data_IF_284681216391
#
_entry.id   IF_284681216391
#
_cell.length_a   1.000
_cell.length_b   1.000
_cell.length_c   1.000
_cell.angle_alpha   90.00
_cell.angle_beta   90.00
_cell.angle_gamma   90.00
#
_symmetry.space_group_name_H-M   'P 1'
#
loop_
_entity.id
_entity.type
_entity.pdbx_description
1 polymer ?
#
# COMPACT_ATOMS: atom_id res chain seq x y z
N UNK A 1 -5.21 8.80 -21.53
CA UNK A 1 -6.38 8.78 -21.09
C UNK A 1 -6.52 10.17 -20.37
N UNK A 2 -7.71 10.69 -19.51
CA UNK A 2 -7.98 12.11 -18.94
C UNK A 2 -7.76 11.66 -17.40
N UNK A 3 -6.55 12.48 -16.90
CA UNK A 3 -6.46 12.35 -15.47
C UNK A 3 -7.48 14.27 -15.30
N UNK A 4 -8.38 13.41 -14.15
CA UNK A 4 -9.92 14.01 -13.79
C UNK A 4 -9.60 14.51 -12.25
N UNK A 5 -9.09 15.50 -12.28
CA UNK A 5 -8.92 16.43 -10.89
C UNK A 5 -10.38 16.31 -10.22
N UNK A 6 -10.13 15.56 -9.00
CA UNK A 6 -11.52 15.11 -7.98
C UNK A 6 -12.71 16.29 -7.54
N UNK A 7 -13.93 16.34 -7.07
CA UNK A 7 -14.64 17.36 -6.66
C UNK A 7 -14.04 18.40 -5.42
N UNK A 8 -12.68 17.55 -4.94
CA UNK A 8 -12.10 18.40 -3.16
C UNK A 8 -10.66 19.26 -3.96
N UNK A 9 -10.91 19.20 -5.41
CA UNK A 9 -9.63 19.69 -6.30
C UNK A 9 -8.61 19.91 -5.67
N UNK A 10 -8.05 18.48 -5.11
CA UNK A 10 -7.02 18.15 -4.70
C UNK A 10 -6.32 16.74 -5.15
N UNK A 11 -7.19 15.94 -5.57
CA UNK A 11 -6.84 14.59 -5.61
C UNK A 11 -7.03 14.18 -6.96
N UNK A 12 -5.98 13.50 -8.13
CA UNK A 12 -6.40 13.54 -9.19
C UNK A 12 -6.40 11.90 -9.21
N UNK A 13 -7.33 11.41 -10.33
CA UNK A 13 -7.91 9.80 -10.95
C UNK A 13 -7.68 9.56 -12.14
N UNK A 14 -7.24 8.53 -12.72
CA UNK A 14 -7.00 7.91 -14.19
C UNK A 14 -8.33 7.41 -13.90
N UNK A 15 -9.10 7.78 -15.51
CA UNK A 15 -10.75 6.86 -14.89
C UNK A 15 -10.95 6.47 -16.81
N UNK A 16 -11.33 5.37 -16.96
CA UNK A 16 -11.49 5.35 -18.33
C UNK A 16 -12.90 5.06 -18.73
N UNK A 17 -13.91 4.82 -17.83
CA UNK A 17 -15.55 4.55 -17.98
C UNK A 17 -15.94 5.58 -16.77
N UNK A 18 -17.69 5.54 -17.37
CA UNK A 18 -18.61 5.90 -16.06
C UNK A 18 -18.43 5.08 -15.09
N UNK A 19 -18.83 3.77 -15.25
CA UNK A 19 -19.08 2.52 -14.79
C UNK A 19 -18.16 2.12 -14.47
N UNK A 20 -16.66 2.22 -14.06
CA UNK A 20 -15.40 1.60 -13.39
C UNK A 20 -16.07 0.37 -12.43
N UNK A 21 -15.39 -0.85 -12.60
CA UNK A 21 -15.47 -2.41 -11.69
C UNK A 21 -14.18 -2.65 -11.34
N UNK A 22 -12.74 -1.95 -11.49
CA UNK A 22 -11.59 -2.08 -11.16
C UNK A 22 -11.12 -0.84 -10.55
N UNK A 23 -10.84 -0.70 -9.16
CA UNK A 23 -10.22 0.38 -8.55
C UNK A 23 -8.47 0.13 -8.32
N UNK A 24 -7.26 0.97 -8.98
CA UNK A 24 -6.23 0.42 -8.22
C UNK A 24 -5.55 2.04 -7.42
N UNK A 25 -4.78 0.85 -6.43
CA UNK A 25 -3.84 1.62 -5.51
C UNK A 25 -2.87 1.48 -5.45
N UNK A 26 -2.02 2.47 -5.78
CA UNK A 26 -0.24 2.32 -6.25
C UNK A 26 0.67 2.06 -4.91
N UNK A 27 1.48 1.98 -4.97
CA UNK A 27 2.82 2.09 -3.82
C UNK A 27 3.25 3.03 -3.54
N UNK A 28 4.06 3.48 -2.53
CA UNK A 28 4.36 4.57 -1.76
C UNK A 28 5.79 5.23 -2.80
N UNK A 29 5.48 6.44 -2.68
CA UNK A 29 6.50 7.33 -3.77
C UNK A 29 5.90 6.87 -5.26
N UNK A 30 4.97 6.38 -5.62
CA UNK A 30 4.43 6.04 -6.97
C UNK A 30 3.82 6.92 -7.47
N UNK A 31 2.83 6.65 -8.25
CA UNK A 31 1.18 7.21 -8.71
C UNK A 31 0.22 5.91 -9.70
N UNK A 32 -0.55 6.12 -9.61
CA UNK A 32 -1.89 5.79 -10.99
C UNK A 32 -0.62 4.78 -12.21
N UNK A 33 0.25 5.52 -12.52
CA UNK A 33 0.66 5.35 -13.63
C UNK A 33 1.37 3.86 -13.71
N UNK A 34 1.70 3.60 -12.55
CA UNK A 34 2.28 1.70 -12.38
C UNK A 34 1.23 1.10 -12.81
N UNK A 35 -0.09 1.23 -12.97
CA UNK A 35 -0.99 0.68 -13.34
C UNK A 35 -1.05 0.52 -14.86
N UNK A 36 -0.41 1.18 -15.40
CA UNK A 36 -1.12 1.71 -17.07
C UNK A 36 -1.14 0.63 -17.61
N UNK A 37 -0.02 0.12 -17.75
CA UNK A 37 -0.03 -1.45 -19.00
C UNK A 37 -1.23 -2.76 -18.30
N UNK A 38 -1.60 -2.14 -17.25
CA UNK A 38 -2.58 -3.58 -16.30
C UNK A 38 -4.25 -3.07 -17.02
N UNK A 39 -4.63 -1.80 -16.78
CA UNK A 39 -5.61 -1.00 -16.45
C UNK A 39 -6.54 -0.70 -18.07
N UNK A 40 -5.63 -0.89 -18.32
CA UNK A 40 -6.25 -0.99 -20.05
C UNK A 40 -7.13 -2.01 -20.51
N UNK A 41 -7.24 -3.16 -19.57
CA UNK A 41 -7.92 -4.68 -20.03
C UNK A 41 -9.46 -4.17 -19.40
N UNK A 42 -9.79 -3.42 -18.69
CA UNK A 42 -10.56 -2.99 -17.57
C UNK A 42 -11.56 -1.35 -17.76
N UNK A 43 -12.10 -1.89 -17.40
CA UNK A 43 -13.09 -0.63 -16.83
C UNK A 43 -12.55 0.27 -15.51
N UNK A 44 -12.05 1.08 -15.18
CA UNK A 44 -11.08 1.41 -13.86
C UNK A 44 -11.21 2.84 -13.53
N UNK A 45 -10.87 2.82 -12.21
CA UNK A 45 -10.48 3.89 -11.60
C UNK A 45 -9.07 3.81 -10.73
N UNK A 46 -8.09 4.75 -11.28
CA UNK A 46 -6.83 4.55 -10.61
C UNK A 46 -6.25 6.05 -10.52
N UNK A 47 -6.37 6.24 -8.97
CA UNK A 47 -5.57 7.35 -7.76
C UNK A 47 -4.16 7.26 -7.55
N UNK A 48 -4.14 8.33 -8.20
CA UNK A 48 -3.12 9.72 -7.25
C UNK A 48 -3.20 9.61 -6.05
N UNK A 49 -2.75 8.75 -4.80
CA UNK A 49 -3.30 8.79 -3.31
C UNK A 49 -2.69 10.04 -3.23
N UNK A 50 -3.42 10.69 -2.33
CA UNK A 50 -2.59 11.93 -1.63
C UNK A 50 -0.83 12.38 -1.19
N UNK A 51 -1.01 13.08 -1.43
CA UNK A 51 0.85 13.37 -1.38
C UNK A 51 1.97 12.86 -2.15
N UNK A 52 0.77 12.08 -3.26
CA UNK A 52 1.97 11.43 -5.06
C UNK A 52 1.34 11.88 -5.80
N UNK A 53 1.91 11.44 -6.95
CA UNK A 53 1.83 11.60 -8.50
C UNK A 53 1.27 13.43 -8.61
N UNK A 54 -0.18 13.66 -9.52
CA UNK A 54 -0.41 15.15 -9.16
C UNK A 54 -1.61 15.45 -7.97
N UNK A 55 -1.32 14.38 -7.19
CA UNK A 55 -2.32 14.92 -6.01
C UNK A 55 -1.51 15.66 -4.94
N UNK A 56 -2.25 16.37 -4.02
CA UNK A 56 -1.59 17.66 -3.37
C UNK A 56 -1.39 17.12 -1.77
N UNK A 57 -0.60 17.32 -1.06
CA UNK A 57 -0.23 16.74 -0.31
C UNK A 57 -1.22 16.85 0.97
N UNK A 58 -1.72 15.96 2.03
CA UNK A 58 -2.70 16.01 3.09
C UNK A 58 -2.11 17.32 3.60
N UNK A 59 -3.42 17.60 4.43
CA UNK A 59 -3.17 18.68 5.80
C UNK A 59 -2.22 18.49 6.65
N UNK A 60 -3.07 17.20 7.04
CA UNK A 60 -2.35 16.18 8.33
C UNK A 60 -1.95 15.07 7.48
N UNK A 61 -0.89 14.19 8.57
CA UNK A 61 -0.18 12.70 8.74
C UNK A 61 -1.52 11.79 8.54
N UNK A 62 -1.43 11.01 7.62
CA UNK A 62 -2.35 10.08 7.48
C UNK A 62 -2.32 8.88 7.64
N UNK A 63 -2.87 7.77 8.24
CA UNK A 63 -2.86 6.65 8.67
C UNK A 63 -3.52 5.82 7.29
N UNK A 64 -3.46 4.71 6.82
CA UNK A 64 -3.85 3.91 5.74
C UNK A 64 -5.20 3.31 6.05
N UNK A 65 -5.59 3.95 6.95
CA UNK A 65 -7.63 3.44 7.46
C UNK A 65 -7.43 5.06 6.93
N UNK A 66 -6.99 5.94 7.39
CA UNK A 66 -7.47 7.46 6.69
C UNK A 66 -7.40 7.70 5.22
N UNK A 67 -6.63 7.40 4.82
CA UNK A 67 -6.67 6.82 3.18
C UNK A 67 -7.52 6.19 2.61
N UNK A 68 -7.92 4.94 3.39
CA UNK A 68 -9.15 4.29 2.80
C UNK A 68 -10.35 5.22 2.78
N UNK A 69 -10.43 6.09 4.43
CA UNK A 69 -11.69 6.58 4.93
C UNK A 69 -12.05 8.01 3.37
N UNK A 70 -10.84 8.66 3.26
CA UNK A 70 -10.80 9.48 2.56
C UNK A 70 -11.34 9.72 0.85
N UNK A 71 -10.37 8.26 0.39
CA UNK A 71 -10.66 7.97 -0.88
C UNK A 71 -12.01 7.10 -1.16
N UNK A 72 -12.22 6.27 -0.30
CA UNK A 72 -14.03 5.52 -0.51
C UNK A 72 -14.85 6.26 -1.27
N UNK A 73 -14.74 7.71 -0.81
CA UNK A 73 -16.47 8.47 -1.24
C UNK A 73 -16.14 8.97 -2.57
N UNK A 74 -15.07 8.56 -3.58
CA UNK A 74 -14.72 8.85 -4.94
C UNK A 74 -14.53 7.52 -5.59
N UNK A 75 -14.97 6.35 -4.92
CA UNK A 75 -14.66 5.18 -5.47
C UNK A 75 -16.46 4.44 -5.97
N UNK A 76 -17.00 4.56 -6.92
CA UNK A 76 -17.92 4.41 -7.56
C UNK A 76 -18.56 3.45 -7.01
N UNK A 77 -20.33 2.96 -6.84
CA UNK A 77 -20.83 1.97 -5.87
C UNK A 77 -20.62 1.00 -7.57
N UNK A 78 -19.96 0.85 -8.65
CA UNK A 78 -19.90 -0.34 -9.34
C UNK A 78 -18.11 -0.78 -9.26
N UNK A 79 -17.59 -0.21 -8.67
CA UNK A 79 -16.86 -0.95 -7.84
C UNK A 79 -16.63 -2.15 -7.43
N UNK A 80 -16.63 -3.26 -7.56
CA UNK A 80 -16.66 -4.57 -6.96
C UNK A 80 -14.87 -5.52 -7.34
N UNK A 81 -13.65 -5.10 -7.68
CA UNK A 81 -12.83 -4.99 -7.42
C UNK A 81 -11.62 -4.49 -7.62
N UNK A 82 -11.14 -4.26 -6.19
CA UNK A 82 -9.59 -3.49 -5.90
C UNK A 82 -8.29 -4.27 -5.62
N UNK A 83 -7.76 -3.26 -6.43
CA UNK A 83 -5.80 -3.89 -6.78
C UNK A 83 -4.93 -2.72 -6.06
N UNK A 84 -4.18 -3.24 -5.02
CA UNK A 84 -3.47 -2.61 -4.31
C UNK A 84 -2.35 -3.42 -4.58
N UNK A 85 -1.47 -2.16 -4.30
CA UNK A 85 0.36 -2.50 -4.48
C UNK A 85 0.75 -1.79 -3.50
N UNK A 86 1.73 -2.69 -2.70
CA UNK A 86 2.68 -2.25 -1.09
C UNK A 86 1.37 -1.45 -0.53
N UNK A 87 1.97 -0.08 -0.29
CA UNK A 87 1.53 1.00 0.82
C UNK A 87 -0.64 0.68 0.09
N UNK A 88 -0.65 1.14 -1.62
CA UNK A 88 -1.85 0.85 -1.62
C UNK A 88 -3.06 -0.16 -1.27
N UNK A 89 -2.39 -1.80 -0.87
CA UNK A 89 -2.86 -2.80 -0.97
C UNK A 89 -3.08 -2.67 0.57
N UNK A 90 -2.40 -1.62 1.10
CA UNK A 90 -2.96 -1.50 3.10
C UNK A 90 -4.19 -0.76 3.20
N UNK A 91 -4.05 0.19 2.13
CA UNK A 91 -5.37 1.27 2.13
C UNK A 91 -6.21 -0.40 1.42
N UNK A 92 -6.01 -1.02 0.84
CA UNK A 92 -6.88 -1.97 0.14
C UNK A 92 -7.58 -2.89 0.99
N UNK A 93 -6.88 -3.41 1.88
CA UNK A 93 -7.68 -4.07 3.52
C UNK A 93 -8.13 -3.20 3.49
N UNK A 94 -8.54 -1.98 4.23
CA UNK A 94 -9.32 -0.98 4.82
C UNK A 94 -10.55 -0.82 3.91
N UNK A 95 -10.71 -0.53 2.54
CA UNK A 95 -11.44 -0.24 1.94
C UNK A 95 -12.49 -1.47 2.13
N UNK A 96 -11.55 -3.07 1.86
CA UNK A 96 -12.90 -4.36 1.80
C UNK A 96 -13.73 -4.01 3.53
N UNK A 97 -13.25 -3.27 4.50
CA UNK A 97 -14.09 -3.46 5.99
C UNK A 97 -14.95 -2.37 5.32
N UNK A 98 -15.08 -0.76 4.54
CA UNK A 98 -16.10 0.01 3.99
C UNK A 98 -17.12 -0.11 3.28
N UNK A 99 -16.53 -1.24 2.37
CA UNK A 99 -17.57 -1.44 1.07
C UNK A 99 -18.20 -3.08 0.64
N UNK A 100 -18.18 -3.00 -0.10
CA UNK A 100 -18.85 -4.61 -0.24
C UNK A 100 -17.44 -4.76 -1.86
N UNK A 101 -16.96 -5.58 -1.30
CA UNK A 101 -15.38 -5.91 -2.26
C UNK A 101 -16.07 -7.43 -2.67
N UNK A 102 -15.60 -7.98 -3.99
CA UNK A 102 -16.01 -9.01 -4.73
C UNK A 102 -14.31 -9.76 -4.10
N UNK A 103 -13.65 -9.17 -5.05
CA UNK A 103 -12.10 -9.11 -5.12
C UNK A 103 -11.10 -8.51 -4.98
N UNK A 104 -9.91 -8.91 -3.96
CA UNK A 104 -9.37 -7.85 -3.44
C UNK A 104 -8.01 -8.59 -3.60
N UNK A 105 -7.00 -8.05 -4.64
CA UNK A 105 -5.78 -8.28 -5.67
C UNK A 105 -4.77 -7.60 -4.50
N UNK A 106 -3.76 -8.20 -4.15
CA UNK A 106 -2.97 -7.39 -3.17
C UNK A 106 -1.17 -7.96 -4.03
N UNK A 107 -0.45 -7.13 -4.17
CA UNK A 107 0.61 -7.59 -4.80
C UNK A 107 1.87 -6.45 -3.72
N UNK A 108 2.78 -7.53 -3.18
CA UNK A 108 3.69 -6.71 -2.84
C UNK A 108 3.29 -6.03 -1.45
N UNK A 109 1.99 -6.58 -0.57
CA UNK A 109 1.67 -6.56 0.41
C UNK A 109 1.99 -6.22 2.00
N UNK A 110 2.89 -5.47 2.74
CA UNK A 110 3.08 -5.81 3.77
C UNK A 110 2.28 -5.79 5.06
N UNK A 111 1.32 -7.36 4.61
CA UNK A 111 0.45 -7.55 6.09
C UNK A 111 0.69 -7.50 7.28
N UNK A 112 1.20 -8.11 7.52
CA UNK A 112 2.11 -9.05 8.93
C UNK A 112 3.26 -8.05 9.10
N UNK A 113 2.83 -7.24 10.54
CA UNK A 113 4.13 -6.79 11.01
C UNK A 113 5.14 -7.71 11.94
N UNK A 114 6.13 -8.56 10.88
CA UNK A 114 6.61 -9.16 11.57
C UNK A 114 7.69 -8.72 13.03
N UNK A 115 7.76 -8.59 14.39
CA UNK A 115 8.36 -8.82 15.27
C UNK A 115 9.95 -8.79 14.65
N UNK A 116 10.84 -7.67 14.23
CA UNK A 116 11.91 -7.66 14.36
C UNK A 116 12.43 -7.38 15.92
N UNK A 117 13.01 -8.91 15.86
CA UNK A 117 13.77 -9.01 17.19
C UNK A 117 15.42 -9.25 16.63
N UNK A 118 15.58 -7.62 16.01
CA UNK A 118 16.74 -7.41 15.69
C UNK A 118 17.63 -6.55 17.03
N UNK A 119 18.68 -6.43 17.08
CA UNK A 119 19.60 -5.51 18.00
C UNK A 119 19.17 -4.44 17.52
N UNK A 120 18.87 -3.70 16.17
CA UNK A 120 18.79 -2.42 15.57
C UNK A 120 17.64 -1.92 16.81
N UNK A 121 16.59 -2.56 16.74
CA UNK A 121 15.49 -1.97 17.75
C UNK A 121 15.68 -1.43 18.93
N UNK A 122 16.96 -2.56 19.94
CA UNK A 122 17.42 -2.63 20.98
C UNK A 122 18.03 -1.04 20.59
N UNK A 123 19.12 -0.65 19.96
CA UNK A 123 20.18 0.71 19.85
C UNK A 123 19.17 1.83 19.59
N UNK A 124 18.18 1.96 18.66
CA UNK A 124 16.80 2.82 18.58
C UNK A 124 16.68 3.22 20.07
N UNK A 125 16.19 2.12 20.99
CA UNK A 125 15.45 2.50 22.51
C UNK A 125 16.16 2.69 22.81
N UNK A 126 17.89 2.39 23.20
CA UNK A 126 19.05 3.04 23.60
C UNK A 126 19.07 4.44 23.73
N UNK A 127 18.81 4.80 22.28
CA UNK A 127 18.75 6.36 21.94
C UNK A 127 17.64 6.87 21.87
N UNK A 128 16.91 6.70 21.99
CA UNK A 128 15.41 7.11 22.79
C UNK A 128 15.58 7.72 24.45
N UNK A 129 15.93 6.54 25.13
CA UNK A 129 16.47 6.88 26.63
C UNK A 129 17.27 7.79 26.93
N UNK A 130 18.48 7.60 26.01
CA UNK A 130 19.47 8.63 26.45
C UNK A 130 19.20 10.08 25.93
N UNK A 131 18.12 10.13 24.89
CA UNK A 131 17.72 11.38 24.95
C UNK A 131 16.73 12.04 26.03
N UNK A 132 15.90 10.60 26.62
CA UNK A 132 15.12 11.55 27.65
C UNK A 132 15.45 11.69 28.78
N UNK A 133 16.89 11.59 28.73
CA UNK A 133 18.19 11.80 30.12
C UNK A 133 19.10 12.83 29.53
N UNK A 134 18.21 13.53 28.35
CA UNK A 134 18.99 15.13 27.72
C UNK A 134 20.87 14.77 27.56
N UNK A 135 20.74 13.35 27.32
CA UNK A 135 22.58 13.16 26.73
C UNK A 135 22.42 13.44 24.64
N UNK A 136 21.13 13.05 24.46
CA UNK A 136 21.63 13.33 23.27
C UNK A 136 20.36 14.41 22.40
N UNK A 137 20.50 15.41 21.62
CA UNK A 137 19.54 16.17 21.17
C UNK A 137 18.67 15.58 20.16
N UNK A 138 17.10 15.83 20.34
CA UNK A 138 16.22 15.36 19.03
C UNK A 138 16.67 15.63 17.68
N UNK A 139 17.97 16.44 17.27
CA UNK A 139 18.36 16.42 16.24
C UNK A 139 19.28 15.74 15.89
N UNK A 140 20.42 15.55 16.85
CA UNK A 140 21.14 13.47 16.52
C UNK A 140 20.49 12.50 16.84
N UNK A 141 18.87 12.35 17.30
CA UNK A 141 17.89 10.95 16.94
C UNK A 141 17.57 11.43 15.61
N UNK A 142 16.79 12.13 15.07
CA UNK A 142 16.67 12.55 13.81
C UNK A 142 17.67 12.24 12.68
N UNK A 143 18.82 12.44 13.08
CA UNK A 143 20.26 12.28 11.61
C UNK A 143 20.53 10.88 11.83
N UNK A 144 20.38 10.39 13.03
CA UNK A 144 20.49 8.37 13.14
C UNK A 144 19.52 7.97 12.37
N UNK A 145 18.02 8.11 12.90
CA UNK A 145 16.95 7.77 12.29
C UNK A 145 17.35 7.79 10.51
N UNK A 146 17.50 9.33 9.65
CA UNK A 146 18.06 9.38 8.61
C UNK A 146 18.81 8.37 8.07
N UNK A 147 20.23 8.48 8.63
CA UNK A 147 21.35 7.63 8.20
C UNK A 147 20.61 5.96 8.08
N UNK A 148 19.65 5.38 9.29
CA UNK A 148 19.17 4.32 9.36
C UNK A 148 17.84 3.46 8.51
N UNK A 149 17.43 4.72 8.21
CA UNK A 149 16.04 4.56 7.59
C UNK A 149 15.83 3.89 6.42
N UNK A 150 14.66 3.31 6.18
CA UNK A 150 14.42 2.73 4.46
C UNK A 150 14.97 3.41 3.28
N UNK A 151 14.75 3.47 2.38
CA UNK A 151 14.92 4.42 0.87
C UNK A 151 14.28 6.16 1.11
N UNK A 152 12.90 4.87 1.40
CA UNK A 152 11.13 6.25 1.84
C UNK A 152 11.49 6.86 2.91
N UNK A 153 11.65 6.71 4.07
CA UNK A 153 12.13 7.29 5.01
C UNK A 153 13.03 8.45 4.71
N UNK A 154 14.40 8.11 4.15
CA UNK A 154 15.43 8.94 4.26
C UNK A 154 15.04 10.46 2.66
N UNK A 155 13.97 9.76 2.15
CA UNK A 155 13.71 10.94 1.02
C UNK A 155 12.23 11.05 1.55
N UNK A 156 11.38 10.97 2.17
CA UNK A 156 10.21 11.70 2.58
C UNK A 156 10.31 12.37 3.59
N UNK A 157 9.45 13.73 3.53
CA UNK A 157 9.89 14.75 4.99
C UNK A 157 8.31 15.46 5.09
N UNK A 158 8.69 16.27 6.24
CA UNK A 158 7.16 16.87 7.09
C UNK A 158 5.73 15.82 6.91
N UNK A 159 4.91 16.19 6.75
CA UNK A 159 3.93 15.57 6.54
C UNK A 159 3.92 14.25 6.37
N UNK A 160 4.63 13.93 5.11
CA UNK A 160 4.84 12.90 4.47
C UNK A 160 5.71 11.84 4.60
N UNK A 161 6.54 12.13 5.84
CA UNK A 161 7.71 11.20 6.83
C UNK A 161 6.53 10.53 7.86
N UNK A 162 5.64 11.42 8.33
CA UNK A 162 4.48 10.72 9.72
C UNK A 162 4.06 10.22 8.78
N UNK A 163 3.75 10.33 8.02
CA UNK A 163 2.40 9.50 7.24
C UNK A 163 3.05 8.42 6.96
N UNK A 164 4.67 7.92 6.24
CA UNK A 164 5.08 6.58 6.45
C UNK A 164 5.51 6.18 7.68
N UNK A 165 5.68 7.12 8.63
CA UNK A 165 5.31 6.24 10.10
C UNK A 165 4.23 5.47 10.43
N UNK A 166 3.19 6.41 10.32
CA UNK A 166 2.03 5.31 10.33
C UNK A 166 1.75 4.34 9.57
N UNK A 167 2.16 4.66 8.45
CA UNK A 167 1.70 3.08 7.25
C UNK A 167 2.48 2.21 8.32
N UNK A 168 3.83 2.05 8.28
CA UNK A 168 4.83 1.04 8.27
C UNK A 168 4.39 0.40 9.68
N UNK A 169 3.68 1.13 10.49
CA UNK A 169 2.68 0.76 11.45
C UNK A 169 1.88 0.03 11.60
N UNK A 170 1.26 0.09 10.80
CA UNK A 170 -0.15 -0.42 10.42
C UNK A 170 -0.01 -1.47 10.72
N UNK A 171 -0.55 -2.52 11.51
CA UNK A 171 -0.49 -3.91 11.34
C UNK A 171 -1.61 -4.76 11.16
N UNK A 172 -2.24 -5.23 10.15
CA UNK A 172 -3.40 -6.29 9.27
C UNK A 172 -3.34 -7.36 9.87
N UNK A 173 -2.72 -7.79 10.93
CA UNK A 173 -2.64 -9.39 10.95
C UNK A 173 -3.91 -9.80 11.81
N UNK A 174 -4.80 -8.98 12.37
CA UNK A 174 -5.96 -9.58 13.20
C UNK A 174 -6.86 -9.21 12.41
N UNK A 175 -7.13 -8.40 10.92
CA UNK A 175 -8.01 -8.23 9.73
C UNK A 175 -8.02 -9.06 9.11
N UNK A 176 -6.99 -9.76 8.69
CA UNK A 176 -6.84 -10.80 7.71
C UNK A 176 -7.51 -11.83 7.90
N UNK A 177 -8.24 -12.22 9.13
CA UNK A 177 -9.09 -13.30 9.14
C UNK A 177 -10.86 -13.19 9.40
N UNK A 178 -10.67 -11.50 9.33
CA UNK A 178 -12.35 -10.87 8.88
C UNK A 178 -12.41 -9.93 7.38
N UNK A 179 -11.52 -10.80 6.65
CA UNK A 179 -11.65 -10.77 5.28
C UNK A 179 -12.43 -11.48 4.65
N UNK A 180 -14.03 -10.97 4.17
CA UNK A 180 -14.85 -12.08 3.47
C UNK A 180 -14.75 -12.24 1.86
N UNK A 181 -14.22 -11.15 1.33
CA UNK A 181 -14.23 -11.49 -0.37
C UNK A 181 -13.07 -12.46 -1.05
N UNK A 182 -12.90 -12.73 -2.14
CA UNK A 182 -12.26 -13.53 -2.76
C UNK A 182 -10.35 -12.51 -2.64
N UNK A 183 -9.39 -13.13 -2.70
CA UNK A 183 -8.29 -12.36 -2.44
C UNK A 183 -7.58 -13.19 -2.86
N UNK A 184 -6.50 -12.55 -3.59
CA UNK A 184 -5.73 -12.88 -4.53
C UNK A 184 -4.08 -12.49 -3.80
N UNK A 185 -3.14 -12.96 -3.21
CA UNK A 185 -1.74 -12.72 -3.02
C UNK A 185 -0.76 -13.18 -4.38
N UNK A 186 -0.35 -11.63 -4.79
CA UNK A 186 0.19 -11.93 -5.90
C UNK A 186 2.14 -11.46 -5.21
N UNK A 187 2.93 -11.97 -5.37
CA UNK A 187 4.29 -12.01 -4.73
C UNK A 187 5.68 -11.90 -5.84
N UNK A 188 6.76 -10.94 -5.82
CA UNK A 188 7.66 -11.38 -6.83
C UNK A 188 8.76 -12.57 -5.56
N UNK A 189 8.96 -13.52 -6.25
CA UNK A 189 9.75 -14.65 -5.84
C UNK A 189 11.33 -14.07 -5.64
N UNK A 190 11.89 -13.00 -5.68
CA UNK A 190 12.80 -11.92 -5.41
C UNK A 190 12.24 -10.88 -4.24
N UNK A 191 11.44 -10.84 -3.98
CA UNK A 191 11.06 -9.65 -3.15
C UNK A 191 11.92 -9.37 -2.28
N UNK A 192 12.86 -8.24 -2.33
CA UNK A 192 13.18 -7.99 -0.95
C UNK A 192 13.25 -6.91 0.00
N UNK A 193 12.12 -6.50 -0.52
CA UNK A 193 11.51 -5.10 0.55
C UNK A 193 10.23 -5.69 1.56
N UNK A 194 9.78 -6.56 0.90
CA UNK A 194 8.26 -7.79 1.61
C UNK A 194 8.25 -9.32 1.56
N UNK A 195 9.16 -9.94 2.21
CA UNK A 195 9.65 -11.29 2.49
C UNK A 195 8.41 -11.71 1.81
N UNK A 196 8.75 -13.31 1.00
CA UNK A 196 7.79 -13.98 0.95
C UNK A 196 6.89 -14.68 1.96
N UNK A 197 7.52 -14.85 2.94
CA UNK A 197 6.71 -15.61 3.89
C UNK A 197 5.59 -14.84 4.86
N UNK A 198 5.79 -13.51 4.52
CA UNK A 198 4.17 -12.78 4.86
C UNK A 198 3.47 -13.33 3.97
N UNK A 199 3.20 -13.04 2.73
CA UNK A 199 2.38 -13.08 1.74
C UNK A 199 1.82 -15.20 1.90
N UNK A 200 3.00 -16.22 2.40
CA UNK A 200 2.68 -17.66 3.02
C UNK A 200 1.23 -17.79 4.52
N UNK A 201 1.96 -16.27 5.51
CA UNK A 201 1.21 -16.23 6.67
C UNK A 201 -0.32 -15.54 6.29
N UNK A 202 -0.09 -14.77 5.30
CA UNK A 202 -1.43 -14.21 5.03
C UNK A 202 -2.45 -15.22 4.67
N UNK A 203 -1.79 -15.63 3.53
CA UNK A 203 -2.71 -16.66 3.08
C UNK A 203 -3.04 -17.96 3.77
N UNK A 204 -2.15 -18.28 5.02
CA UNK A 204 -3.00 -19.34 6.34
C UNK A 204 -4.32 -18.17 6.63
N UNK A 205 -3.79 -17.47 6.81
CA UNK A 205 -4.99 -16.52 7.72
C UNK A 205 -5.97 -15.91 6.95
N UNK A 206 -6.23 -15.64 5.61
CA UNK A 206 -7.57 -15.53 4.95
C UNK A 206 -7.86 -16.54 4.25
N UNK A 207 -9.40 -16.79 4.87
CA UNK A 207 -10.30 -17.65 4.23
C UNK A 207 -10.66 -18.14 3.29
N UNK A 208 -11.03 -17.19 2.31
CA UNK A 208 -10.51 -17.36 0.72
C UNK A 208 -10.30 -16.36 0.00
N UNK A 209 -8.64 -17.01 -0.23
CA UNK A 209 -7.00 -16.48 -0.57
C UNK A 209 -6.73 -17.63 -1.44
N UNK A 210 -5.67 -17.03 -2.60
CA UNK A 210 -5.06 -18.23 -3.78
C UNK A 210 -4.00 -16.81 -3.40
N UNK A 211 -2.23 -17.87 -3.00
CA UNK A 211 -1.16 -17.14 -3.36
C UNK A 211 -0.72 -17.62 -5.01
N UNK A 212 0.06 -16.46 -5.21
CA UNK A 212 0.62 -16.27 -7.04
C UNK A 212 1.90 -16.01 -6.52
N UNK A 213 2.98 -16.82 -6.72
CA UNK A 213 4.63 -16.38 -6.60
C UNK A 213 4.79 -16.29 -8.29
N UNK A 214 5.40 -14.88 -8.73
CA UNK A 214 5.94 -14.95 -9.85
C UNK A 214 6.93 -15.05 -9.37
N UNK A 215 7.68 -15.76 -9.95
CA UNK A 215 8.95 -16.56 -10.08
C UNK A 215 10.30 -15.53 -10.83
N UNK A 216 11.53 -15.12 -10.16
CA UNK A 216 12.67 -13.83 -10.67
C UNK A 216 12.10 -12.47 -10.86
N UNK A 217 10.69 -12.71 -10.33
CA UNK A 217 10.25 -11.56 -9.89
C UNK A 217 10.64 -10.12 -8.73
N UNK A 218 11.10 -8.80 -8.79
CA UNK A 218 10.78 -8.56 -6.99
C UNK A 218 9.51 -7.59 -6.54
N UNK A 219 9.44 -6.66 -6.13
CA UNK A 219 8.98 -6.08 -5.70
C UNK A 219 7.77 -5.76 -5.88
N UNK A 220 8.20 -4.80 -6.93
CA UNK A 220 7.59 -4.58 -8.20
C UNK A 220 7.25 -4.92 -9.35
N UNK A 221 6.16 -6.14 -9.91
CA UNK A 221 6.40 -6.97 -10.95
C UNK A 221 4.88 -6.34 -11.82
N UNK A 222 4.11 -5.27 -11.44
CA UNK A 222 3.10 -4.82 -12.33
C UNK A 222 3.44 -4.32 -13.57
N UNK A 223 4.64 -4.29 -13.69
CA UNK A 223 4.88 -3.95 -15.46
C UNK A 223 5.80 -5.19 -15.77
N UNK A 224 6.48 -5.77 -15.43
CA UNK A 224 6.87 -6.86 -15.63
C UNK A 224 6.27 -8.17 -15.59
N UNK A 225 5.08 -7.88 -15.16
CA UNK A 225 4.39 -9.21 -15.17
C UNK A 225 2.91 -8.92 -15.25
N UNK A 226 2.87 -7.91 -16.28
CA UNK A 226 1.39 -7.13 -16.24
C UNK A 226 0.61 -8.00 -17.20
N UNK A 227 0.79 -9.17 -18.12
CA UNK A 227 -0.31 -10.08 -18.56
C UNK A 227 -0.58 -10.82 -17.42
N UNK A 228 0.53 -12.13 -16.48
CA UNK A 228 -0.30 -12.66 -15.81
C UNK A 228 -0.99 -12.16 -14.73
N UNK A 229 -0.70 -10.59 -14.31
CA UNK A 229 -1.92 -10.25 -13.29
C UNK A 229 -3.07 -9.78 -13.97
N UNK A 230 -3.11 -9.51 -15.23
CA UNK A 230 -4.20 -9.38 -16.03
C UNK A 230 -5.05 -10.56 -15.57
N UNK A 231 -4.33 -11.57 -16.49
CA UNK A 231 -5.20 -13.14 -16.41
C UNK A 231 -5.35 -13.56 -14.41
N UNK A 232 -5.01 -13.42 -13.67
CA UNK A 232 -5.39 -13.12 -12.31
C UNK A 232 -6.50 -12.49 -12.26
N UNK A 233 -6.34 -10.97 -12.16
CA UNK A 233 -7.94 -10.10 -11.89
C UNK A 233 -8.75 -10.79 -13.06
N UNK A 234 -9.49 -11.28 -14.12
CA UNK A 234 -10.00 -12.16 -14.92
C UNK A 234 -10.04 -13.10 -14.34
N UNK A 235 -9.69 -13.82 -13.29
CA UNK A 235 -10.07 -15.11 -12.76
C UNK A 235 -11.15 -14.88 -11.53
N UNK A 236 -11.20 -13.61 -11.38
CA UNK A 236 -11.96 -13.25 -10.48
C UNK A 236 -13.29 -12.83 -10.66
#
# INVERSE_FOLDING_TARGET
MPYKLLDDKKTYANVNSENPTVCFLHGWGRSSQDFNSISQSFDYISFDLPGFGKSLEPINSMTPKEYADYINQYIPNSVDTIVGHSFGGRIAVHLSELRDVRNLILVGVPLIKKQIHSKKLSILNIYKSLNKFGILSDQMIEKIKKNRGSYDYRNSEGIMRDTLVKAVNDDLTNKLQNIDCNVHLIWGGEDKEVDIDIAKEAHEKIKNSNLHILEGKGHNPLNSSYLEIVNIINLT
#
